data_IF_310942470101
#
_entry.id   IF_310942470101
#
_cell.length_a   1.000
_cell.length_b   1.000
_cell.length_c   1.000
_cell.angle_alpha   90.00
_cell.angle_beta   90.00
_cell.angle_gamma   90.00
#
_symmetry.space_group_name_H-M   'P 1'
#
loop_
_entity.id
_entity.type
_entity.pdbx_description
1 polymer ?
#
# COMPACT_ATOMS: atom_id res chain seq x y z
N UNK A 1 36.25 -16.82 -8.26
CA UNK A 1 35.30 -17.12 -9.44
C UNK A 1 34.66 -15.54 -9.02
N UNK A 2 35.00 -15.47 -10.08
CA UNK A 2 34.43 -13.79 -10.19
C UNK A 2 32.72 -14.21 -10.70
N UNK A 3 32.07 -13.74 -9.55
CA UNK A 3 30.53 -13.76 -9.84
C UNK A 3 30.52 -12.48 -11.00
N UNK A 4 29.92 -13.04 -12.23
CA UNK A 4 29.75 -11.89 -13.25
C UNK A 4 28.66 -10.95 -12.50
N UNK A 5 28.62 -9.31 -12.48
CA UNK A 5 27.69 -8.58 -12.56
C UNK A 5 26.31 -8.89 -12.98
N UNK A 6 26.39 -9.21 -14.45
CA UNK A 6 25.15 -10.09 -15.16
C UNK A 6 24.37 -11.31 -14.18
N UNK A 7 25.22 -12.02 -13.68
CA UNK A 7 24.76 -13.11 -12.71
C UNK A 7 23.83 -12.85 -11.75
N UNK A 8 24.86 -12.01 -11.05
CA UNK A 8 24.03 -11.34 -9.53
C UNK A 8 23.09 -10.08 -10.16
N UNK A 9 22.88 -10.00 -11.06
CA UNK A 9 21.76 -8.79 -11.60
C UNK A 9 20.45 -9.88 -11.91
N UNK A 10 20.66 -10.82 -12.64
CA UNK A 10 19.90 -11.93 -13.12
C UNK A 10 19.33 -13.05 -11.82
N UNK A 11 20.15 -13.43 -10.87
CA UNK A 11 19.67 -14.14 -9.78
C UNK A 11 19.00 -12.97 -8.81
N UNK A 12 19.15 -11.67 -8.24
CA UNK A 12 18.24 -11.18 -7.78
C UNK A 12 17.19 -10.50 -8.58
N UNK A 13 16.44 -10.17 -10.00
CA UNK A 13 16.00 -10.15 -10.30
C UNK A 13 15.03 -11.42 -10.51
N UNK A 14 15.35 -12.98 -10.90
CA UNK A 14 14.41 -13.76 -10.81
C UNK A 14 13.90 -13.71 -9.15
N UNK A 15 14.47 -13.67 -8.15
CA UNK A 15 14.40 -13.55 -7.28
C UNK A 15 13.15 -12.79 -6.59
N UNK A 16 13.44 -11.17 -7.03
CA UNK A 16 12.62 -10.15 -6.36
C UNK A 16 11.23 -10.40 -7.33
N UNK A 17 11.64 -10.93 -8.56
CA UNK A 17 9.92 -11.13 -9.43
C UNK A 17 9.55 -12.70 -9.02
N UNK A 18 9.78 -13.19 -8.47
CA UNK A 18 9.27 -14.56 -8.61
C UNK A 18 8.86 -15.15 -6.96
N UNK A 19 9.76 -14.46 -5.52
CA UNK A 19 10.21 -15.10 -4.37
C UNK A 19 8.39 -15.19 -3.93
N UNK A 20 7.78 -15.73 -2.74
CA UNK A 20 7.03 -15.90 -2.07
C UNK A 20 7.16 -16.56 -0.95
N UNK A 21 6.02 -15.97 0.36
CA UNK A 21 6.63 -16.25 1.67
C UNK A 21 5.73 -17.67 1.74
N UNK A 22 6.57 -18.72 1.94
CA UNK A 22 5.80 -19.91 2.51
C UNK A 22 6.36 -20.48 4.43
N UNK A 23 4.88 -21.40 4.96
CA UNK A 23 5.44 -21.70 6.15
C UNK A 23 6.87 -22.72 6.54
N UNK A 24 7.58 -22.24 7.06
CA UNK A 24 8.56 -23.06 7.04
C UNK A 24 8.16 -24.86 7.23
N UNK A 25 9.27 -25.80 7.41
CA UNK A 25 8.71 -27.27 7.09
C UNK A 25 8.49 -27.44 9.23
N UNK A 26 8.80 -26.78 10.02
CA UNK A 26 8.33 -26.88 10.78
C UNK A 26 7.30 -26.39 11.64
N UNK A 27 6.82 -25.23 10.50
CA UNK A 27 5.50 -23.98 11.16
C UNK A 27 6.04 -23.11 11.64
N UNK A 28 7.32 -22.88 12.29
CA UNK A 28 7.99 -21.77 13.39
C UNK A 28 8.17 -20.16 12.96
N UNK A 29 8.12 -20.14 11.44
CA UNK A 29 8.40 -19.23 10.56
C UNK A 29 7.69 -18.93 9.50
N UNK A 30 7.66 -17.41 8.75
CA UNK A 30 7.73 -17.64 7.18
C UNK A 30 8.95 -17.53 6.63
N UNK A 31 9.10 -18.45 5.69
CA UNK A 31 10.60 -18.37 4.77
C UNK A 31 9.88 -18.21 3.22
N UNK A 32 11.04 -17.58 2.47
CA UNK A 32 10.98 -17.28 1.22
C UNK A 32 11.72 -18.37 0.35
N UNK A 33 10.35 -18.76 -1.06
CA UNK A 33 10.53 -20.03 -1.98
C UNK A 33 10.55 -18.95 -3.17
N UNK A 34 11.07 -19.80 -3.76
CA UNK A 34 10.51 -20.10 -5.63
C UNK A 34 9.34 -21.15 -5.35
N UNK A 35 8.59 -21.19 -6.40
CA UNK A 35 7.16 -22.23 -6.25
C UNK A 35 7.27 -22.69 -7.82
N UNK A 36 8.12 -23.44 -8.59
CA UNK A 36 8.13 -23.81 -10.00
C UNK A 36 6.68 -24.01 -10.31
N UNK A 37 6.50 -24.05 -11.62
CA UNK A 37 4.91 -23.88 -12.27
C UNK A 37 3.99 -23.21 -12.19
N UNK A 38 3.63 -23.08 -10.64
CA UNK A 38 2.66 -21.63 -10.19
C UNK A 38 3.13 -20.66 -10.42
N UNK A 39 4.62 -19.69 -10.29
CA UNK A 39 5.32 -18.84 -10.27
C UNK A 39 5.19 -18.33 -12.10
N UNK A 40 4.64 -19.30 -13.17
CA UNK A 40 4.56 -19.09 -14.25
C UNK A 40 3.22 -18.38 -14.71
N UNK A 41 2.39 -18.04 -13.68
CA UNK A 41 0.59 -17.53 -14.17
C UNK A 41 1.23 -15.83 -14.28
N UNK A 42 0.86 -15.34 -14.89
CA UNK A 42 1.03 -13.74 -15.41
C UNK A 42 -0.16 -13.03 -14.13
N UNK A 43 -0.08 -11.61 -13.62
CA UNK A 43 -0.70 -11.02 -12.88
C UNK A 43 -2.19 -10.54 -13.61
N UNK A 44 -3.25 -10.66 -12.90
CA UNK A 44 -4.72 -10.09 -12.93
C UNK A 44 -5.26 -9.45 -11.96
N UNK A 45 -5.70 -8.40 -12.09
CA UNK A 45 -6.57 -7.68 -11.09
C UNK A 45 -7.70 -8.91 -10.60
N UNK A 46 -7.59 -8.71 -9.61
CA UNK A 46 -8.91 -9.98 -8.57
C UNK A 46 -8.90 -10.35 -6.76
N UNK A 47 -8.78 -11.45 -6.75
CA UNK A 47 -8.74 -11.78 -4.94
C UNK A 47 -7.52 -13.20 -5.12
N UNK A 48 -7.07 -12.78 -4.00
CA UNK A 48 -5.85 -13.70 -3.31
C UNK A 48 -6.73 -15.46 -3.85
N UNK A 49 -6.10 -15.97 -4.65
CA UNK A 49 -6.72 -17.55 -4.35
C UNK A 49 -5.80 -18.51 -4.58
N UNK A 50 -4.39 -17.99 -3.77
CA UNK A 50 -3.47 -19.32 -3.45
C UNK A 50 -3.22 -19.41 -2.22
N UNK A 51 -2.87 -20.38 -1.58
CA UNK A 51 -2.82 -20.74 -0.09
C UNK A 51 -1.59 -21.62 0.17
N UNK A 52 -1.49 -22.30 1.14
CA UNK A 52 -0.58 -22.99 1.91
C UNK A 52 -1.51 -24.27 2.53
N UNK A 53 -1.57 -25.66 1.77
CA UNK A 53 -1.83 -26.31 2.58
C UNK A 53 -0.60 -27.26 3.73
N UNK A 54 -0.80 -27.26 4.95
CA UNK A 54 -0.25 -27.87 6.00
C UNK A 54 0.18 -29.38 5.75
N UNK A 55 -1.10 -29.86 5.71
CA UNK A 55 -1.34 -31.06 5.73
C UNK A 55 -0.44 -31.81 3.98
N UNK A 56 -0.86 -31.02 2.90
CA UNK A 56 -0.15 -31.56 2.01
C UNK A 56 1.44 -31.07 1.57
N UNK A 57 1.31 -30.00 2.42
CA UNK A 57 3.14 -29.71 2.69
C UNK A 57 3.03 -28.78 1.03
N UNK A 58 2.33 -28.44 0.24
CA UNK A 58 2.00 -27.62 -0.47
C UNK A 58 1.35 -26.62 -1.19
N UNK A 59 1.73 -25.76 -1.95
CA UNK A 59 0.80 -24.62 -2.46
C UNK A 59 -0.13 -25.07 -3.45
N UNK A 60 -1.68 -24.68 -2.97
CA UNK A 60 -2.51 -24.72 -3.38
C UNK A 60 -3.23 -23.53 -3.99
N UNK A 61 -3.44 -23.50 -5.52
CA UNK A 61 -3.89 -22.83 -5.54
C UNK A 61 -5.28 -22.83 -6.85
N UNK A 62 -6.56 -21.77 -6.79
CA UNK A 62 -7.58 -22.01 -6.90
C UNK A 62 -7.82 -21.22 -8.16
N UNK A 63 -8.51 -21.31 -8.88
CA UNK A 63 -9.04 -20.47 -10.40
C UNK A 63 -9.50 -19.15 -9.81
N UNK A 64 -9.39 -17.82 -9.95
CA UNK A 64 -10.22 -16.60 -9.69
C UNK A 64 -11.47 -16.40 -10.11
N UNK A 65 -11.61 -17.05 -11.88
CA UNK A 65 -12.78 -17.38 -12.37
C UNK A 65 -12.98 -18.20 -12.76
N UNK A 66 -14.00 -18.37 -13.88
CA UNK A 66 -14.06 -19.68 -14.72
C UNK A 66 -13.14 -18.76 -15.81
N UNK A 67 -12.13 -20.13 -16.17
CA UNK A 67 -11.76 -20.20 -17.34
C UNK A 67 -11.79 -21.27 -18.41
N UNK A 68 -12.22 -20.54 -19.82
CA UNK A 68 -12.48 -21.73 -20.42
C UNK A 68 -11.27 -22.79 -21.33
N UNK A 69 -11.66 -23.32 -21.87
CA UNK A 69 -10.22 -23.68 -22.42
C UNK A 69 -9.52 -22.95 -23.55
N UNK A 70 -8.03 -23.14 -23.05
CA UNK A 70 -7.33 -22.61 -24.60
C UNK A 70 -6.95 -20.83 -23.62
N UNK A 71 -7.79 -20.48 -23.00
CA UNK A 71 -7.47 -18.84 -22.03
C UNK A 71 -6.28 -19.38 -20.69
N UNK A 72 -5.78 -17.91 -21.27
CA UNK A 72 -4.37 -18.10 -19.71
C UNK A 72 -4.85 -17.87 -18.51
N UNK A 73 -4.55 -18.27 -18.00
CA UNK A 73 -4.81 -18.82 -16.15
C UNK A 73 -3.81 -17.61 -15.67
N UNK A 74 -4.80 -16.72 -15.14
CA UNK A 74 -3.80 -15.50 -14.15
C UNK A 74 -4.25 -15.90 -12.68
N UNK A 75 -3.39 -15.28 -11.96
CA UNK A 75 -3.21 -15.13 -10.56
C UNK A 75 -3.37 -13.32 -9.91
N UNK A 76 -3.79 -13.43 -9.02
CA UNK A 76 -3.98 -12.08 -8.31
C UNK A 76 -1.96 -11.95 -7.31
N UNK A 77 -1.15 -10.85 -7.87
CA UNK A 77 0.18 -10.89 -7.19
C UNK A 77 -0.23 -10.50 -6.07
N UNK A 78 -1.21 -9.69 -5.69
CA UNK A 78 -1.43 -9.04 -4.43
C UNK A 78 -1.72 -7.72 -4.41
N UNK A 79 -2.21 -6.56 -3.07
CA UNK A 79 -2.50 -5.48 -3.29
C UNK A 79 -0.80 -4.16 -3.31
N UNK A 80 -0.65 -4.13 -4.62
CA UNK A 80 0.81 -4.00 -4.82
C UNK A 80 0.25 -2.79 -5.68
N UNK A 81 1.02 -1.40 -5.68
CA UNK A 81 1.02 0.15 -6.71
C UNK A 81 1.80 -0.40 -7.77
N UNK A 82 1.50 0.28 -9.27
CA UNK A 82 2.10 0.08 -9.81
C UNK A 82 3.65 1.23 -9.88
N UNK A 83 4.00 1.19 -9.20
CA UNK A 83 5.62 1.69 -8.76
C UNK A 83 6.16 0.34 -7.93
N UNK A 84 5.72 -0.01 -7.26
CA UNK A 84 6.21 -1.48 -6.60
C UNK A 84 6.07 -2.72 -7.84
N UNK A 85 5.02 -2.96 -8.78
CA UNK A 85 5.13 -3.63 -9.57
C UNK A 85 6.26 -3.48 -10.65
N UNK A 86 6.32 -2.04 -11.21
CA UNK A 86 7.77 -1.27 -11.76
C UNK A 86 8.58 -2.50 -11.06
N UNK A 87 8.74 -1.35 -10.22
CA UNK A 87 10.73 -2.09 -9.65
C UNK A 87 10.75 -3.28 -9.00
N UNK A 88 9.69 -4.03 -8.62
CA UNK A 88 9.73 -5.31 -8.02
C UNK A 88 9.30 -6.80 -9.05
N UNK A 89 8.47 -6.36 -10.32
CA UNK A 89 7.87 -7.67 -11.05
C UNK A 89 8.66 -6.77 -12.37
N UNK A 90 8.99 -5.92 -12.87
CA UNK A 90 9.42 -5.55 -14.05
C UNK A 90 8.13 -4.90 -15.00
N UNK A 91 6.70 -4.77 -14.43
CA UNK A 91 5.87 -4.58 -15.42
C UNK A 91 4.79 -3.20 -14.91
N UNK A 92 3.99 -2.52 -15.68
CA UNK A 92 3.10 -1.84 -15.05
C UNK A 92 1.79 -2.45 -15.30
N UNK A 93 0.65 -1.77 -14.70
CA UNK A 93 -0.91 -2.44 -15.60
C UNK A 93 -1.92 -1.10 -15.72
N UNK A 94 -2.45 -1.03 -17.27
CA UNK A 94 -2.91 0.21 -17.37
C UNK A 94 -4.31 0.74 -16.40
N UNK A 95 -4.63 -0.33 -15.62
CA UNK A 95 -6.07 -0.27 -14.77
C UNK A 95 -5.66 -1.08 -13.53
N UNK A 96 -4.83 -0.21 -12.44
CA UNK A 96 -4.25 -0.96 -11.06
C UNK A 96 -5.50 -0.52 -10.35
N UNK A 97 -6.74 -1.32 -9.80
CA UNK A 97 -7.37 -0.34 -8.70
C UNK A 97 -6.87 -0.11 -7.31
N UNK A 98 -5.94 -1.05 -7.20
CA UNK A 98 -4.95 -0.39 -5.69
C UNK A 98 -3.40 0.21 -5.59
N UNK A 99 -3.57 1.27 -7.02
CA UNK A 99 -2.43 1.82 -7.25
C UNK A 99 -2.51 3.04 -5.98
N UNK A 100 -1.38 3.38 -5.69
CA UNK A 100 -0.95 4.31 -4.64
C UNK A 100 0.14 4.79 -4.98
N UNK A 101 0.50 5.94 -3.99
CA UNK A 101 1.64 6.88 -3.79
C UNK A 101 2.18 7.04 -2.69
N UNK A 102 3.19 6.65 -2.08
CA UNK A 102 3.99 7.12 -0.98
C UNK A 102 3.84 9.01 -0.72
N UNK A 103 2.89 9.17 0.72
CA UNK A 103 3.20 10.66 0.90
C UNK A 103 3.88 10.35 2.30
N UNK A 104 5.21 11.29 2.47
CA UNK A 104 6.10 11.36 3.33
C UNK A 104 5.48 12.53 4.46
N UNK A 105 5.25 12.31 5.64
CA UNK A 105 4.42 12.91 6.10
C UNK A 105 5.21 13.09 7.87
N UNK A 106 4.98 13.70 8.94
CA UNK A 106 5.69 14.03 9.82
C UNK A 106 5.29 15.06 10.58
N UNK A 107 5.19 14.74 12.00
CA UNK A 107 4.92 15.88 13.06
C UNK A 107 6.39 16.39 13.69
N UNK A 108 6.59 17.91 13.73
CA UNK A 108 7.75 18.66 13.26
C UNK A 108 8.06 19.01 14.82
N UNK A 109 9.22 19.36 15.34
CA UNK A 109 9.78 19.41 16.81
C UNK A 109 9.55 20.14 17.16
N UNK A 110 9.29 21.35 16.10
CA UNK A 110 9.08 22.78 16.66
C UNK A 110 7.50 22.99 16.85
N UNK A 111 6.87 22.41 16.17
CA UNK A 111 5.06 22.02 16.90
C UNK A 111 4.93 22.02 18.06
N UNK A 112 4.40 23.41 18.52
CA UNK A 112 3.92 23.94 19.99
C UNK A 112 3.24 22.42 21.01
N UNK A 113 2.62 21.88 20.32
CA UNK A 113 1.86 20.54 20.40
C UNK A 113 2.67 19.22 20.54
N UNK A 114 4.09 19.27 19.67
CA UNK A 114 4.91 18.10 19.97
C UNK A 114 4.42 16.91 20.38
N UNK A 115 4.69 17.01 22.08
CA UNK A 115 4.85 15.93 23.11
C UNK A 115 3.53 15.60 23.14
N UNK A 116 1.81 16.19 22.86
CA UNK A 116 0.78 15.79 23.02
C UNK A 116 0.52 14.91 22.17
N UNK A 117 0.76 15.51 20.86
CA UNK A 117 0.85 14.48 19.46
C UNK A 117 1.77 13.09 19.48
N UNK A 118 2.79 13.31 19.86
CA UNK A 118 3.77 12.15 20.22
C UNK A 118 3.29 11.41 21.03
N UNK A 119 2.43 11.38 22.09
CA UNK A 119 1.75 11.02 23.25
C UNK A 119 1.03 9.96 22.80
N UNK A 120 0.02 10.64 21.97
CA UNK A 120 -1.48 9.97 21.52
C UNK A 120 -0.86 9.32 20.10
N UNK A 121 0.09 9.57 19.42
CA UNK A 121 0.53 8.68 18.24
C UNK A 121 1.21 7.62 19.19
N UNK A 122 1.59 7.67 19.77
CA UNK A 122 2.33 6.23 20.50
C UNK A 122 1.62 5.33 21.23
N UNK A 123 0.30 6.15 21.25
CA UNK A 123 -0.53 5.62 22.55
C UNK A 123 -1.36 4.68 21.55
N UNK A 124 -1.35 5.30 20.23
CA UNK A 124 -2.66 4.85 19.41
C UNK A 124 -1.72 3.96 18.37
N UNK A 125 -0.37 3.76 18.34
CA UNK A 125 0.06 2.89 17.72
C UNK A 125 0.27 3.80 16.05
N UNK A 126 0.19 4.63 15.83
CA UNK A 126 0.47 5.34 14.89
C UNK A 126 1.55 5.85 14.40
N UNK A 127 2.47 5.78 13.52
CA UNK A 127 3.70 6.44 13.25
C UNK A 127 3.87 8.09 13.12
N UNK A 128 4.97 8.73 14.34
CA UNK A 128 4.70 10.47 14.16
C UNK A 128 5.42 10.58 12.83
N UNK A 129 6.42 10.08 12.03
CA UNK A 129 6.65 10.06 10.50
C UNK A 129 7.34 8.64 10.15
N UNK A 130 6.26 8.44 8.42
CA UNK A 130 6.12 7.29 7.67
C UNK A 130 5.90 7.83 6.58
N UNK A 131 5.90 7.17 5.79
CA UNK A 131 5.60 7.41 4.41
C UNK A 131 4.16 6.34 4.01
N UNK A 132 3.30 7.20 4.18
CA UNK A 132 1.69 6.77 4.42
C UNK A 132 1.49 7.08 2.82
N UNK A 133 0.48 5.43 2.95
CA UNK A 133 -0.25 5.59 1.50
C UNK A 133 -1.05 6.38 1.04
N UNK A 134 -1.05 7.38 -0.12
CA UNK A 134 -2.43 8.36 -0.83
C UNK A 134 -2.91 7.07 -1.80
N UNK A 135 -3.75 7.01 -1.74
CA UNK A 135 -4.70 6.18 -2.83
C UNK A 135 -5.53 7.29 -3.38
N UNK A 136 -5.61 6.74 -4.83
CA UNK A 136 -6.94 7.75 -5.97
C UNK A 136 -8.09 8.48 -5.14
N UNK A 137 -8.09 9.72 -6.30
CA UNK A 137 -9.03 10.65 -5.25
C UNK A 137 -10.53 9.91 -5.27
N UNK A 138 -10.81 9.07 -6.26
CA UNK A 138 -12.20 8.25 -6.15
C UNK A 138 -12.21 7.00 -4.84
N UNK A 139 -11.22 6.49 -3.84
CA UNK A 139 -10.74 6.18 -3.21
C UNK A 139 -11.25 6.63 -1.54
N UNK A 140 -11.40 5.86 -0.44
CA UNK A 140 -11.48 6.69 0.84
C UNK A 140 -9.59 6.66 1.23
N UNK A 141 -9.46 7.66 2.02
CA UNK A 141 -8.24 7.90 2.76
C UNK A 141 -7.75 6.67 3.01
N UNK A 142 -7.02 6.00 2.96
CA UNK A 142 -5.91 5.73 3.81
C UNK A 142 -6.51 5.50 5.65
N UNK A 143 -6.75 4.51 6.16
CA UNK A 143 -6.87 4.66 7.53
C UNK A 143 -5.52 4.97 8.68
N UNK A 144 -4.55 4.71 8.30
CA UNK A 144 -3.52 4.88 9.14
C UNK A 144 -2.99 6.65 8.52
N UNK A 145 -3.00 6.78 7.47
CA UNK A 145 -2.88 8.16 7.07
C UNK A 145 -4.14 9.35 7.40
N UNK A 146 -5.41 8.67 7.35
CA UNK A 146 -6.32 9.59 7.91
C UNK A 146 -6.38 10.11 9.58
N UNK A 147 -6.09 8.69 10.43
CA UNK A 147 -5.54 8.67 11.74
C UNK A 147 -4.61 9.57 12.21
N UNK A 148 -3.18 9.71 11.48
CA UNK A 148 -2.46 10.43 11.75
C UNK A 148 -2.79 12.13 11.52
N UNK A 149 -3.60 12.65 10.39
CA UNK A 149 -3.75 13.41 9.91
C UNK A 149 -4.55 13.95 11.06
N UNK A 150 -5.82 13.67 11.70
CA UNK A 150 -6.27 14.05 12.88
C UNK A 150 -5.26 14.30 14.01
N UNK A 151 -4.05 13.81 14.20
CA UNK A 151 -3.66 14.06 15.16
C UNK A 151 -3.11 15.26 15.22
N UNK A 152 -2.57 15.17 13.90
CA UNK A 152 -1.62 16.36 12.74
C UNK A 152 -2.39 17.56 13.13
N UNK A 153 -4.02 17.69 12.68
CA UNK A 153 -4.07 18.88 12.44
C UNK A 153 -5.21 19.39 13.91
N UNK A 154 -5.18 18.50 15.51
CA UNK A 154 -5.60 18.73 16.57
C UNK A 154 -5.21 19.70 16.98
N UNK A 155 -5.71 20.78 16.99
CA UNK A 155 -5.48 21.66 18.15
C UNK A 155 -5.07 21.49 19.83
N UNK A 156 -4.51 22.48 20.85
CA UNK A 156 -4.24 21.90 21.99
C UNK A 156 -5.29 21.53 22.94
N UNK A 157 -6.69 22.13 22.77
CA UNK A 157 -7.97 21.93 23.11
C UNK A 157 -8.41 20.65 23.26
N UNK A 158 -8.43 20.31 21.65
CA UNK A 158 -8.82 19.60 21.29
C UNK A 158 -8.20 17.87 21.10
N UNK A 159 -6.47 18.46 21.47
CA UNK A 159 -5.76 17.03 21.76
C UNK A 159 -5.83 16.72 23.41
N UNK A 160 -6.27 17.75 24.60
CA UNK A 160 -6.07 17.62 25.99
C UNK A 160 -7.48 16.76 26.04
N UNK A 161 -8.80 17.57 25.28
CA UNK A 161 -9.75 16.61 25.19
C UNK A 161 -9.89 14.89 24.86
N UNK A 162 -9.06 14.75 23.98
CA UNK A 162 -9.14 13.57 23.11
C UNK A 162 -8.34 12.23 24.05
N UNK A 163 -7.32 12.36 25.20
CA UNK A 163 -6.52 12.46 26.14
C UNK A 163 -6.94 10.84 26.44
N UNK A 164 -8.40 11.06 26.87
CA UNK A 164 -9.25 9.40 27.14
C UNK A 164 -10.26 9.08 26.43
N UNK A 165 -10.16 8.78 25.37
CA UNK A 165 -11.05 9.14 23.96
C UNK A 165 -10.36 7.40 23.16
N UNK A 166 -11.54 6.74 23.08
CA UNK A 166 -11.06 5.55 22.26
C UNK A 166 -10.51 5.38 20.80
N UNK A 167 -9.19 5.12 20.78
CA UNK A 167 -8.14 5.52 20.07
C UNK A 167 -8.80 4.74 18.25
N UNK A 168 -9.88 3.85 18.13
CA UNK A 168 -10.20 2.96 17.04
C UNK A 168 -10.90 4.40 16.32
N UNK A 169 -11.62 4.90 16.90
CA UNK A 169 -12.28 6.26 16.16
C UNK A 169 -11.47 7.22 15.27
N UNK A 170 -10.15 7.40 15.64
CA UNK A 170 -9.34 7.87 15.08
C UNK A 170 -8.80 7.00 13.67
N UNK A 171 -9.03 6.13 13.38
CA UNK A 171 -9.06 5.28 11.91
C UNK A 171 -10.45 5.24 11.27
N UNK A 172 -11.34 5.26 12.02
CA UNK A 172 -13.25 5.65 11.46
C UNK A 172 -13.01 6.16 10.69
N UNK A 173 -13.58 5.94 9.28
CA UNK A 173 -13.91 6.96 7.99
C UNK A 173 -15.37 7.64 7.79
N UNK A 174 -16.14 7.07 9.15
CA UNK A 174 -17.45 7.41 9.22
C UNK A 174 -17.49 8.34 11.06
N UNK A 175 -16.74 8.86 11.11
CA UNK A 175 -16.62 9.14 12.74
C UNK A 175 -17.19 10.66 12.68
N UNK A 176 -18.57 10.97 13.15
CA UNK A 176 -19.18 12.50 13.29
C UNK A 176 -18.11 12.98 13.85
N UNK A 177 -17.48 12.97 15.31
CA UNK A 177 -16.37 13.62 16.01
C UNK A 177 -15.42 14.86 15.55
N UNK A 178 -14.91 14.19 14.16
CA UNK A 178 -13.70 14.67 13.31
C UNK A 178 -14.12 15.62 12.14
N UNK A 179 -15.61 15.58 12.20
CA UNK A 179 -16.18 16.57 11.17
C UNK A 179 -15.17 17.86 10.48
N UNK A 180 -14.77 18.25 11.71
CA UNK A 180 -14.56 19.83 11.63
C UNK A 180 -12.66 19.44 11.54
N UNK A 181 -11.96 18.71 11.82
CA UNK A 181 -11.24 18.21 11.55
C UNK A 181 -11.11 17.78 10.18
N UNK A 182 -11.43 16.87 9.89
CA UNK A 182 -11.52 16.56 8.55
C UNK A 182 -11.80 17.32 6.96
N UNK A 183 -12.55 18.58 7.59
CA UNK A 183 -12.63 19.44 6.72
C UNK A 183 -11.17 20.20 6.34
N UNK A 184 -10.31 20.56 7.49
CA UNK A 184 -8.98 21.07 7.77
C UNK A 184 -8.10 19.76 6.65
N UNK A 185 -8.17 18.51 7.01
CA UNK A 185 -7.42 17.61 6.53
C UNK A 185 -7.52 17.37 5.11
N UNK A 186 -9.02 18.20 4.17
CA UNK A 186 -9.04 18.29 2.89
C UNK A 186 -8.33 19.29 1.93
N UNK A 187 -8.22 20.00 3.12
CA UNK A 187 -7.42 21.21 2.75
C UNK A 187 -6.11 21.15 2.47
N UNK A 188 -5.62 20.81 3.33
CA UNK A 188 -4.34 20.17 3.37
C UNK A 188 -3.81 19.28 2.38
N UNK A 189 -4.62 18.18 2.41
CA UNK A 189 -4.29 16.99 1.34
C UNK A 189 -4.68 17.98 0.03
N UNK A 190 -5.25 18.42 -0.57
CA UNK A 190 -5.60 19.57 -1.47
C UNK A 190 -4.39 20.10 -1.88
N UNK A 191 -3.68 20.64 -1.20
CA UNK A 191 -2.82 22.15 -1.20
C UNK A 191 -1.38 21.64 -1.39
N UNK A 192 -1.00 19.69 -0.17
CA UNK A 192 0.09 18.93 -0.50
C UNK A 192 0.30 18.32 -1.58
N UNK A 193 -0.86 18.08 -2.28
CA UNK A 193 -0.65 17.25 -3.97
C UNK A 193 -0.37 18.42 -4.58
N UNK A 194 -1.06 19.35 -4.82
CA UNK A 194 -0.71 20.86 -5.45
C UNK A 194 0.66 20.92 -5.55
N UNK A 195 1.30 21.13 -4.53
CA UNK A 195 2.82 21.85 -4.28
C UNK A 195 3.67 20.27 -4.99
N UNK A 196 3.63 19.32 -4.57
CA UNK A 196 3.86 17.88 -4.61
C UNK A 196 3.83 17.99 -6.60
N UNK A 197 2.89 17.81 -7.10
CA UNK A 197 2.46 18.15 -8.68
C UNK A 197 3.63 19.06 -9.07
N UNK A 198 4.16 20.35 -8.49
CA UNK A 198 4.35 21.74 -9.03
C UNK A 198 5.68 21.25 -9.06
N UNK A 199 6.48 19.70 -8.16
CA UNK A 199 7.78 19.36 -8.19
C UNK A 199 8.22 18.50 -9.56
N UNK A 200 7.64 18.41 -10.62
CA UNK A 200 7.54 17.40 -11.26
C UNK A 200 7.67 18.35 -12.91
N UNK A 201 8.20 17.98 -13.71
CA UNK A 201 8.18 18.60 -15.12
C UNK A 201 6.97 18.75 -15.40
N UNK A 202 6.65 19.50 -16.26
CA UNK A 202 5.27 19.64 -16.73
C UNK A 202 4.68 18.44 -17.50
N UNK A 203 3.65 17.77 -17.04
CA UNK A 203 3.25 16.73 -17.69
C UNK A 203 3.35 16.66 -18.91
N UNK A 204 3.71 16.22 -20.06
CA UNK A 204 2.87 16.00 -21.55
C UNK A 204 2.30 15.10 -20.84
N UNK A 205 0.89 15.16 -21.16
CA UNK A 205 -0.43 14.10 -20.65
C UNK A 205 -0.48 13.80 -22.72
N UNK A 206 0.02 12.33 -22.43
CA UNK A 206 0.01 11.00 -23.62
C UNK A 206 -1.06 10.76 -23.62
N UNK A 207 -1.78 11.52 -24.69
CA UNK A 207 -2.71 10.68 -24.97
C UNK A 207 -3.93 9.91 -24.03
N UNK A 208 -5.31 10.96 -23.25
CA UNK A 208 -6.25 10.26 -22.39
C UNK A 208 -6.61 9.01 -23.40
N UNK A 209 -6.06 7.60 -22.94
CA UNK A 209 -6.69 6.67 -23.24
C UNK A 209 -8.09 6.77 -22.75
N UNK A 210 -9.25 6.44 -24.19
CA UNK A 210 -10.44 6.64 -24.36
C UNK A 210 -10.54 5.58 -23.38
N UNK A 211 -11.45 4.89 -22.16
CA UNK A 211 -11.99 4.05 -21.96
C UNK A 211 -12.62 3.05 -23.00
N UNK A 212 -12.36 2.04 -23.36
CA UNK A 212 -13.23 0.96 -24.50
C UNK A 212 -14.45 0.82 -23.81
N UNK A 213 -15.40 1.02 -24.35
CA UNK A 213 -16.87 0.37 -24.30
C UNK A 213 -16.64 -1.26 -23.97
N UNK A 214 -17.33 -1.28 -22.29
CA UNK A 214 -17.99 -2.91 -22.56
C UNK A 214 -18.80 -3.49 -23.49
#
# INVERSE_FOLDING_TARGET
>A
MDLLPSLYRWGISTTMTRQNFVPSTDGSAMINALIPLWDLCNHKSGKRSTDFSTENDAVLCYAMENIAADEEIHIFYGVRSNFEFLVHNGFVTDYNENDFVYLKLGISKNDPCFNLKTEICTKSQIAISSNFILTSRMAQVNKDLLAFLRVFHMNQGELENWKDEDKEELFSATSDKFKEIDKRIDLFLSTRCELLLKSYPPVKILGTAKPTPS
#
